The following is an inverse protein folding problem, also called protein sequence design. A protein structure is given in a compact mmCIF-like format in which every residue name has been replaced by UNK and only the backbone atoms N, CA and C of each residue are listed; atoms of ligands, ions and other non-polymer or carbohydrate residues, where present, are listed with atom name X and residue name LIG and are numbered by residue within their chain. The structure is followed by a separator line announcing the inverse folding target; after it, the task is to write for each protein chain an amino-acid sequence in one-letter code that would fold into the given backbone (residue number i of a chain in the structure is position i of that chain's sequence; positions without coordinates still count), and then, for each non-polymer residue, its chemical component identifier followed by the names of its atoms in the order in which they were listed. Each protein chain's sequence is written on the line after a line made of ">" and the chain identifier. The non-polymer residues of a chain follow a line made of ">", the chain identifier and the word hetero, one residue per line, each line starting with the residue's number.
data_IF_921000898516
#
_entry.id   IF_921000898516
#
_cell.length_a   1.000
_cell.length_b   1.000
_cell.length_c   1.000
_cell.angle_alpha   90.00
_cell.angle_beta   90.00
_cell.angle_gamma   90.00
#
_symmetry.space_group_name_H-M   'P 1'
#
loop_
_entity.id
_entity.type
_entity.pdbx_description
1 polymer ?
#
# COMPACT_ATOMS: atom_id res chain seq x y z
N UNK A 1 -1.63 -22.79 -3.82
CA UNK A 1 -0.21 -22.89 -3.06
C UNK A 1 -0.66 -23.63 -1.97
N UNK A 2 0.02 -24.58 -1.43
CA UNK A 2 -0.14 -25.03 -0.22
C UNK A 2 -0.22 -24.54 1.08
N UNK A 3 -0.88 -24.65 2.18
CA UNK A 3 -1.69 -24.42 3.01
C UNK A 3 -2.00 -23.45 3.24
N UNK A 4 -2.77 -23.12 2.41
CA UNK A 4 -4.04 -21.71 2.22
C UNK A 4 -5.26 -22.16 3.16
N UNK A 5 -5.97 -20.96 3.57
CA UNK A 5 -7.22 -20.66 4.20
C UNK A 5 -8.08 -21.57 3.72
N UNK A 6 -8.37 -21.93 2.27
CA UNK A 6 -9.48 -22.99 2.24
C UNK A 6 -8.90 -24.25 2.34
N UNK A 7 -7.77 -24.73 2.72
CA UNK A 7 -7.03 -26.10 3.25
C UNK A 7 -7.53 -26.29 4.45
N UNK A 8 -7.60 -25.40 5.50
CA UNK A 8 -8.01 -25.19 6.99
C UNK A 8 -9.49 -25.03 7.11
N UNK A 9 -10.12 -25.37 5.98
CA UNK A 9 -11.73 -24.74 6.12
C UNK A 9 -12.00 -23.64 6.18
N UNK A 10 -11.15 -22.67 5.75
CA UNK A 10 -11.96 -20.98 5.92
C UNK A 10 -12.80 -20.92 4.80
N UNK A 11 -13.95 -20.14 4.92
CA UNK A 11 -14.20 -19.94 3.51
C UNK A 11 -14.30 -18.35 3.34
N UNK A 12 -13.86 -18.20 2.17
CA UNK A 12 -13.15 -16.83 1.73
C UNK A 12 -14.78 -15.87 1.01
N UNK A 13 -15.07 -14.97 0.29
CA UNK A 13 -16.17 -14.21 -0.27
C UNK A 13 -15.53 -12.82 -0.72
N UNK A 14 -15.08 -12.59 -1.83
CA UNK A 14 -15.07 -11.06 -1.98
C UNK A 14 -16.24 -10.48 -2.29
N UNK A 15 -16.32 -9.22 -2.10
CA UNK A 15 -17.00 -8.26 -2.69
C UNK A 15 -16.93 -6.94 -3.25
N UNK A 16 -16.75 -7.07 -4.18
CA UNK A 16 -16.14 -5.57 -5.16
C UNK A 16 -16.88 -4.06 -5.02
N UNK A 17 -16.23 -3.48 -4.88
CA UNK A 17 -16.65 -1.97 -5.02
C UNK A 17 -17.72 -1.64 -5.92
N UNK A 18 -18.90 -0.80 -5.70
CA UNK A 18 -19.89 -0.13 -6.91
C UNK A 18 -18.95 0.93 -7.04
N UNK A 19 -18.81 0.69 -8.61
CA UNK A 19 -18.02 1.66 -9.94
C UNK A 19 -16.76 1.85 -9.52
N UNK A 20 -15.98 0.45 -8.78
CA UNK A 20 -14.91 1.07 -8.67
C UNK A 20 -14.45 2.28 -7.65
N UNK A 21 -15.05 2.73 -6.94
CA UNK A 21 -15.37 4.16 -6.17
C UNK A 21 -15.63 3.76 -4.61
N UNK A 22 -16.64 3.46 -4.05
CA UNK A 22 -17.25 3.09 -2.32
C UNK A 22 -17.42 1.66 -2.41
N UNK A 23 -17.92 1.43 -1.34
CA UNK A 23 -18.25 -0.04 -0.96
C UNK A 23 -19.92 0.27 -1.10
N UNK A 24 -20.05 -1.34 -1.85
CA UNK A 24 -21.32 -1.72 -2.13
C UNK A 24 -22.01 -2.22 -1.07
N UNK A 25 -22.90 -1.59 -0.22
CA UNK A 25 -23.79 -1.78 0.59
C UNK A 25 -25.07 -2.86 0.79
N UNK A 26 -25.28 -2.91 -0.37
CA UNK A 26 -26.32 -3.40 -0.82
C UNK A 26 -25.32 -4.71 -0.64
N UNK A 27 -24.56 -5.35 -1.80
CA UNK A 27 -23.96 -6.48 -1.43
C UNK A 27 -23.26 -7.13 -0.26
N UNK A 28 -23.24 -6.18 0.44
CA UNK A 28 -22.58 -6.22 1.83
C UNK A 28 -23.84 -7.13 2.98
N UNK A 29 -24.62 -6.30 2.78
CA UNK A 29 -25.76 -6.71 3.85
C UNK A 29 -26.57 -8.06 3.11
N UNK A 30 -26.28 -8.75 2.03
CA UNK A 30 -26.75 -9.88 1.63
C UNK A 30 -25.93 -10.69 1.81
N UNK A 31 -24.46 -10.00 1.90
CA UNK A 31 -23.43 -11.51 1.98
C UNK A 31 -22.54 -11.53 3.51
N UNK A 32 -22.39 -10.56 4.21
CA UNK A 32 -22.32 -10.57 5.58
C UNK A 32 -23.53 -11.27 6.86
N UNK A 33 -23.24 -12.07 7.17
CA UNK A 33 -23.94 -12.79 8.19
C UNK A 33 -23.85 -13.02 9.60
N UNK A 34 -24.63 -13.57 10.32
CA UNK A 34 -23.89 -13.76 12.07
C UNK A 34 -23.16 -15.05 11.74
N UNK A 35 -22.90 -15.68 10.81
CA UNK A 35 -21.60 -16.58 10.57
C UNK A 35 -20.19 -15.94 10.26
N UNK A 36 -20.40 -14.43 9.63
CA UNK A 36 -19.05 -13.97 9.47
C UNK A 36 -18.26 -13.42 10.42
N UNK A 37 -17.41 -14.17 10.48
CA UNK A 37 -16.18 -14.08 11.49
C UNK A 37 -15.60 -12.87 11.38
N UNK A 38 -14.95 -12.53 9.83
CA UNK A 38 -13.76 -11.48 9.77
C UNK A 38 -14.34 -10.64 8.36
N UNK A 39 -14.62 -9.34 8.27
CA UNK A 39 -14.39 -8.78 7.26
C UNK A 39 -13.00 -8.37 7.26
N UNK A 40 -12.39 -7.84 5.95
CA UNK A 40 -11.32 -7.41 5.16
C UNK A 40 -11.55 -6.63 4.93
N UNK A 41 -10.75 -5.26 4.95
CA UNK A 41 -10.71 -4.21 4.01
C UNK A 41 -9.15 -3.82 3.68
N UNK A 42 -9.35 -3.51 2.51
CA UNK A 42 -7.75 -3.20 2.22
C UNK A 42 -7.69 -1.31 1.86
N UNK A 43 -7.28 -0.86 2.61
CA UNK A 43 -7.28 0.80 2.57
C UNK A 43 -6.70 1.13 1.13
N UNK A 44 -5.38 0.88 0.47
CA UNK A 44 -4.74 1.56 -0.48
C UNK A 44 -5.19 0.33 -1.76
N UNK A 45 -5.19 1.44 -2.52
CA UNK A 45 -6.07 0.69 -4.10
C UNK A 45 -4.97 -0.61 -4.88
N UNK A 46 -3.85 -0.56 -4.25
CA UNK A 46 -2.83 -1.42 -5.32
C UNK A 46 -3.00 -1.19 -6.30
N UNK A 47 -2.81 -2.37 -7.56
CA UNK A 47 -2.76 -2.74 -8.67
C UNK A 47 -3.97 -2.43 -9.48
N UNK A 48 -5.43 -1.82 -8.41
CA UNK A 48 -6.64 -1.93 -8.75
C UNK A 48 -7.11 -0.39 -9.40
N UNK A 49 -7.64 -0.33 -10.51
CA UNK A 49 -8.31 1.07 -11.06
C UNK A 49 -9.24 2.01 -10.40
N UNK A 50 -9.34 2.10 -9.01
CA UNK A 50 -10.19 2.61 -8.02
C UNK A 50 -9.39 3.53 -7.13
N UNK A 51 -10.23 4.91 -6.64
CA UNK A 51 -9.76 5.10 -5.31
C UNK A 51 -9.25 4.32 -4.17
N UNK A 52 -8.23 4.87 -3.69
CA UNK A 52 -7.97 4.16 -2.24
C UNK A 52 -9.38 5.11 -1.19
N UNK A 53 -9.41 3.94 0.04
CA UNK A 53 -10.39 4.53 0.52
C UNK A 53 -9.76 5.43 1.94
N UNK A 54 -11.00 6.33 2.21
CA UNK A 54 -10.58 7.06 3.12
C UNK A 54 -11.14 6.72 4.46
N UNK A 55 -10.13 7.29 5.35
CA UNK A 55 -10.72 6.90 6.85
C UNK A 55 -11.95 6.99 7.13
N UNK A 56 -12.76 7.92 6.48
CA UNK A 56 -14.39 8.25 6.38
C UNK A 56 -14.97 7.07 5.56
N UNK A 57 -14.59 6.86 4.50
CA UNK A 57 -15.03 5.40 4.29
C UNK A 57 -14.90 3.94 4.76
N UNK A 58 -14.05 3.89 5.81
CA UNK A 58 -13.31 2.81 6.38
C UNK A 58 -14.77 3.29 7.28
N UNK A 59 -14.53 4.35 7.83
CA UNK A 59 -15.68 4.66 9.14
C UNK A 59 -16.90 3.83 8.54
N UNK A 60 -17.74 4.65 7.89
CA UNK A 60 -19.14 3.99 7.12
C UNK A 60 -19.32 2.42 7.29
N UNK A 61 -18.20 2.18 6.77
CA UNK A 61 -18.45 0.56 6.35
C UNK A 61 -18.38 0.12 7.36
N UNK A 62 -17.63 0.36 8.27
CA UNK A 62 -16.99 -0.36 9.80
C UNK A 62 -18.52 -0.75 10.29
N UNK A 63 -19.31 0.82 10.48
CA UNK A 63 -20.25 1.11 11.10
C UNK A 63 -21.76 0.35 10.82
N UNK A 64 -21.78 0.34 9.35
CA UNK A 64 -22.53 -0.52 8.59
C UNK A 64 -22.46 -2.41 8.96
N UNK A 65 -21.62 -2.85 8.96
CA UNK A 65 -20.90 -4.34 9.15
C UNK A 65 -21.39 -4.52 10.30
N UNK A 66 -20.90 -3.46 10.98
CA UNK A 66 -21.15 -3.90 13.34
C UNK A 66 -22.90 -3.83 13.44
N UNK A 67 -23.46 -2.58 12.40
CA UNK A 67 -24.99 -2.79 12.56
C UNK A 67 -25.92 -4.42 12.29
N UNK A 68 -25.19 -4.69 11.09
CA UNK A 68 -25.61 -6.28 11.14
C UNK A 68 -25.01 -7.28 12.19
N UNK A 69 -23.95 -7.26 12.03
CA UNK A 69 -23.26 -8.30 13.42
C UNK A 69 -22.17 -7.58 13.98
N UNK A 70 -22.52 -7.07 15.56
CA UNK A 70 -22.01 -6.20 16.46
C UNK A 70 -20.66 -7.47 17.16
N UNK A 71 -20.82 -8.52 16.41
CA UNK A 71 -19.39 -9.62 17.18
C UNK A 71 -18.12 -9.50 16.13
N UNK A 72 -18.65 -9.17 14.96
CA UNK A 72 -17.61 -9.55 13.76
C UNK A 72 -16.26 -8.77 14.24
N UNK A 73 -15.60 -9.57 13.49
CA UNK A 73 -14.30 -8.58 13.72
C UNK A 73 -13.62 -7.80 12.60
N UNK A 74 -12.97 -6.64 12.13
CA UNK A 74 -12.75 -5.73 11.30
C UNK A 74 -11.16 -5.87 11.46
N UNK A 75 -10.82 -6.45 10.31
CA UNK A 75 -9.29 -6.53 10.44
C UNK A 75 -8.99 -5.04 8.85
N UNK A 76 -8.28 -4.12 9.21
CA UNK A 76 -7.60 -3.28 8.16
C UNK A 76 -6.17 -3.64 7.64
N UNK A 77 -6.01 -4.24 6.18
CA UNK A 77 -4.82 -3.55 5.66
C UNK A 77 -4.54 -2.18 5.19
N UNK A 78 -3.72 -1.56 6.37
CA UNK A 78 -3.43 0.35 6.03
C UNK A 78 -2.21 0.32 6.09
N UNK A 79 -1.64 -1.03 4.72
CA UNK A 79 -0.22 -0.44 4.07
C UNK A 79 -0.39 1.11 2.90
N UNK A 80 0.70 1.46 3.01
CA UNK A 80 0.70 2.86 2.43
C UNK A 80 -0.39 4.33 3.29
N UNK A 81 -1.13 3.66 3.91
CA UNK A 81 -1.74 4.84 4.48
C UNK A 81 -1.54 5.26 5.30
N UNK A 82 -0.46 5.09 6.22
CA UNK A 82 -0.34 5.41 8.19
C UNK A 82 0.48 7.08 7.52
N UNK A 83 0.02 7.39 7.93
CA UNK A 83 0.13 9.00 8.55
C UNK A 83 -0.21 9.73 7.28
N UNK A 84 -0.72 9.49 6.55
CA UNK A 84 -2.10 10.44 5.69
C UNK A 84 -2.53 10.95 5.74
N UNK A 85 -3.61 10.62 6.64
CA UNK A 85 -4.43 10.88 7.31
C UNK A 85 -4.49 11.39 8.87
N UNK A 86 -4.83 12.21 9.29
CA UNK A 86 -4.99 12.49 10.87
C UNK A 86 -5.12 10.98 11.93
N UNK A 87 -6.22 10.61 11.01
CA UNK A 87 -7.04 9.08 11.77
C UNK A 87 -6.28 8.45 11.30
N UNK A 88 -6.06 6.81 12.27
CA UNK A 88 -5.64 5.88 11.28
C UNK A 88 -7.26 4.59 11.45
N UNK A 89 -7.53 3.53 10.75
CA UNK A 89 -8.56 2.55 11.08
C UNK A 89 -8.99 2.45 12.31
N UNK A 90 -7.90 2.54 13.26
CA UNK A 90 -8.35 1.88 14.71
C UNK A 90 -8.58 3.10 15.55
N UNK A 91 -8.69 4.62 14.83
CA UNK A 91 -9.80 4.99 15.69
C UNK A 91 -11.40 5.23 15.21
N UNK A 92 -11.23 4.60 14.01
CA UNK A 92 -12.80 4.63 13.73
C UNK A 92 -13.55 2.96 14.13
N UNK A 93 -12.59 2.32 14.30
CA UNK A 93 -13.70 0.85 15.08
C UNK A 93 -12.69 -0.30 14.49
N UNK A 94 -11.89 -0.49 13.62
CA UNK A 94 -10.82 -1.25 13.11
C UNK A 94 -10.63 -2.44 14.50
N UNK A 95 -10.83 -3.08 14.80
CA UNK A 95 -10.59 -4.47 15.52
C UNK A 95 -9.14 -4.56 15.53
N UNK A 96 -8.74 -4.90 14.03
CA UNK A 96 -7.01 -5.19 13.65
C UNK A 96 -6.55 -4.13 12.72
N UNK A 97 -5.43 -3.56 12.90
CA UNK A 97 -4.55 -2.97 11.95
C UNK A 97 -3.53 -3.54 11.57
N UNK A 98 -3.14 -4.06 9.91
CA UNK A 98 -1.61 -4.81 9.84
C UNK A 98 -1.16 -3.35 8.71
N UNK A 99 0.12 -3.41 8.55
CA UNK A 99 0.93 -2.91 7.86
C UNK A 99 2.40 -3.47 7.46
N UNK A 100 3.10 -2.74 6.73
CA UNK A 100 4.81 -3.02 6.58
C UNK A 100 5.65 -2.06 7.47
N UNK A 101 7.10 -2.52 7.90
CA UNK A 101 7.97 -1.89 8.70
C UNK A 101 8.74 -1.01 7.42
N UNK A 102 8.68 -1.57 5.99
CA UNK A 102 9.37 -1.21 4.70
C UNK A 102 8.66 0.08 4.06
N UNK A 103 7.43 0.36 4.50
CA UNK A 103 6.51 1.34 3.97
C UNK A 103 7.14 2.49 5.22
N UNK A 104 5.40 3.16 4.99
CA UNK A 104 5.69 4.42 5.35
C UNK A 104 5.82 4.03 7.28
N UNK A 105 5.52 4.07 8.00
CA UNK A 105 5.81 3.52 9.37
C UNK A 105 7.63 3.05 10.20
N UNK A 106 8.01 2.82 8.61
CA UNK A 106 9.63 2.38 8.87
C UNK A 106 10.23 3.36 8.87
N UNK A 107 9.82 4.52 8.24
CA UNK A 107 10.68 5.92 7.52
C UNK A 107 11.60 5.61 7.19
N UNK A 108 11.76 5.06 6.17
CA UNK A 108 13.03 4.71 5.46
C UNK A 108 14.52 3.92 6.24
N UNK A 109 13.73 4.09 7.50
CA UNK A 109 15.12 3.21 8.40
C UNK A 109 15.11 1.90 8.70
N UNK A 110 13.64 1.44 8.66
CA UNK A 110 13.70 0.20 9.47
C UNK A 110 13.71 -1.11 7.87
N UNK A 111 14.59 -2.24 8.44
CA UNK A 111 15.22 -2.53 7.57
C UNK A 111 14.52 -4.09 6.94
N UNK A 112 13.55 -4.62 7.54
CA UNK A 112 12.46 -5.28 7.33
C UNK A 112 11.37 -5.41 8.63
N UNK A 113 10.28 -5.83 8.38
CA UNK A 113 9.54 -6.11 9.56
C UNK A 113 7.67 -5.54 9.02
N UNK A 114 7.03 -6.18 10.30
CA UNK A 114 5.51 -5.70 9.73
C UNK A 114 5.03 -5.03 11.39
N UNK A 115 4.13 -4.64 11.32
CA UNK A 115 3.12 -4.58 12.70
C UNK A 115 2.01 -4.82 12.63
N UNK A 116 1.21 -5.22 13.54
CA UNK A 116 0.06 -5.53 13.90
C UNK A 116 -0.62 -4.68 15.00
N UNK A 117 -1.74 -3.69 14.87
CA UNK A 117 -2.16 -3.28 16.53
C UNK A 117 -3.78 -3.33 16.24
N UNK A 118 -3.93 -2.98 17.27
CA UNK A 118 -5.61 -3.73 17.65
C UNK A 118 -5.78 -4.40 18.95
N UNK A 119 -7.34 -4.79 19.04
CA UNK A 119 -7.32 -5.41 20.66
C UNK A 119 -7.09 -6.96 21.14
N UNK A 120 -6.51 -6.62 22.10
CA UNK A 120 -5.24 -7.53 23.02
C UNK A 120 -5.78 -9.02 23.25
N UNK A 121 -7.12 -9.45 22.82
CA UNK A 121 -7.27 -10.45 22.84
C UNK A 121 -7.12 -11.25 21.12
N UNK A 122 -7.15 -10.33 20.43
CA UNK A 122 -6.62 -10.60 18.80
C UNK A 122 -5.20 -10.34 18.66
N UNK A 123 -4.27 -9.53 19.11
CA UNK A 123 -2.95 -9.51 19.21
C UNK A 123 -2.58 -10.38 19.88
N UNK A 124 -3.32 -11.04 21.04
CA UNK A 124 -2.67 -12.17 21.99
C UNK A 124 -2.73 -13.56 20.93
N UNK A 125 -3.64 -13.91 19.97
CA UNK A 125 -4.03 -14.76 19.14
C UNK A 125 -3.10 -15.15 17.88
N UNK A 126 -2.92 -13.92 17.60
CA UNK A 126 -1.90 -13.66 16.09
C UNK A 126 -0.58 -13.80 16.62
N UNK A 127 -0.07 -13.06 17.30
CA UNK A 127 1.08 -13.29 18.33
C UNK A 127 1.44 -14.96 18.36
N UNK A 128 0.63 -15.68 19.22
CA UNK A 128 0.91 -17.33 19.37
C UNK A 128 0.46 -18.30 17.50
N UNK A 129 0.37 -17.05 17.11
CA UNK A 129 0.34 -18.05 15.77
C UNK A 129 1.56 -17.93 14.88
N UNK A 130 2.03 -16.72 15.05
CA UNK A 130 3.50 -15.78 14.85
C UNK A 130 4.52 -17.18 15.45
N UNK A 131 4.37 -16.94 16.66
CA UNK A 131 4.87 -18.11 17.54
C UNK A 131 4.43 -19.69 17.88
N UNK A 132 4.12 -19.69 18.86
CA UNK A 132 3.70 -20.92 19.40
C UNK A 132 2.88 -20.73 20.69
N UNK A 133 1.86 -21.02 20.65
CA UNK A 133 0.83 -21.34 21.91
C UNK A 133 1.20 -21.29 23.24
N UNK A 134 1.24 -20.63 24.20
CA UNK A 134 1.91 -20.88 25.22
C UNK A 134 3.42 -19.57 25.48
N UNK A 135 3.55 -19.23 24.47
CA UNK A 135 5.32 -18.25 24.16
C UNK A 135 4.60 -16.86 24.09
N UNK A 136 3.68 -16.89 22.20
CA UNK A 136 3.49 -15.61 22.79
C UNK A 136 4.21 -14.48 21.94
N UNK A 137 3.92 -13.46 22.48
CA UNK A 137 4.91 -12.37 22.37
C UNK A 137 6.41 -11.87 22.68
N UNK A 138 6.26 -12.96 24.34
CA UNK A 138 7.49 -13.13 25.36
C UNK A 138 8.93 -12.90 25.00
N UNK A 139 9.28 -13.69 23.77
CA UNK A 139 10.56 -14.73 23.06
C UNK A 139 10.37 -14.18 21.51
N UNK A 140 12.14 -13.11 21.55
CA UNK A 140 11.76 -12.60 19.95
C UNK A 140 13.02 -11.79 20.27
N UNK A 141 14.00 -12.19 19.42
CA UNK A 141 15.28 -11.48 19.37
C UNK A 141 15.02 -10.45 17.95
N UNK A 142 15.54 -9.36 18.35
CA UNK A 142 14.97 -7.97 17.69
C UNK A 142 16.61 -7.80 16.94
N UNK A 143 17.84 -8.58 16.66
CA UNK A 143 18.57 -8.10 16.15
C UNK A 143 19.12 -7.02 16.26
N UNK A 144 19.02 -5.91 17.15
CA UNK A 144 19.78 -4.65 17.25
C UNK A 144 18.98 -3.66 15.90
N UNK A 145 17.74 -4.16 15.44
CA UNK A 145 16.94 -3.32 15.07
C UNK A 145 15.80 -2.08 15.74
N UNK A 146 15.91 -2.70 17.05
CA UNK A 146 15.09 -1.79 18.13
C UNK A 146 15.41 -0.17 17.80
N UNK A 147 16.69 0.24 17.82
CA UNK A 147 16.84 1.87 17.37
C UNK A 147 16.43 2.02 15.46
N UNK A 148 16.27 1.61 14.83
CA UNK A 148 16.03 1.65 13.15
C UNK A 148 14.46 1.48 13.37
N UNK A 149 13.89 0.86 14.18
CA UNK A 149 12.49 0.52 13.99
C UNK A 149 11.83 1.75 14.55
N UNK A 150 12.34 2.19 16.00
CA UNK A 150 12.02 3.58 16.44
C UNK A 150 12.35 4.64 16.09
N UNK A 151 13.55 5.06 15.81
CA UNK A 151 13.72 5.91 15.21
C UNK A 151 13.02 6.48 13.70
N UNK A 152 12.94 5.09 12.77
CA UNK A 152 12.29 4.89 11.29
C UNK A 152 10.89 5.57 12.00
N UNK A 153 9.76 5.19 12.91
CA UNK A 153 8.94 5.54 13.27
C UNK A 153 8.63 7.17 13.79
N UNK A 154 9.59 7.74 14.21
CA UNK A 154 9.56 9.12 14.85
C UNK A 154 9.78 9.75 13.58
N UNK A 155 9.94 9.56 12.64
CA UNK A 155 10.84 9.85 11.34
C UNK A 155 9.55 10.11 10.36
N UNK A 156 8.32 9.00 10.47
CA UNK A 156 7.73 7.98 9.48
C UNK A 156 6.46 9.44 9.18
N UNK A 157 5.78 10.24 9.32
CA UNK A 157 5.27 11.17 9.78
C UNK A 157 5.65 11.77 8.31
N UNK A 158 6.80 12.51 8.63
CA UNK A 158 7.77 13.61 7.61
C UNK A 158 7.94 12.71 6.60
N UNK A 159 8.48 11.74 6.17
CA UNK A 159 9.08 10.68 5.44
C UNK A 159 7.59 10.77 4.98
N UNK A 160 6.50 10.28 4.95
CA UNK A 160 5.05 9.98 4.87
C UNK A 160 4.78 11.42 4.15
N UNK A 161 5.02 12.19 4.50
CA UNK A 161 4.57 13.88 4.14
C UNK A 161 5.55 14.50 2.95
N UNK A 162 6.98 13.91 2.74
CA UNK A 162 7.71 13.65 1.57
C UNK A 162 7.18 13.00 0.55
N UNK A 163 6.64 11.64 0.45
CA UNK A 163 6.16 10.78 -0.33
C UNK A 163 5.28 11.77 -1.00
N UNK A 164 4.19 12.13 -0.12
CA UNK A 164 3.11 12.27 -0.23
C UNK A 164 2.91 14.13 -1.63
N UNK A 165 4.03 14.55 -0.82
CA UNK A 165 3.90 15.94 -1.66
C UNK A 165 4.71 15.45 -3.22
N UNK A 166 5.61 14.10 -3.20
CA UNK A 166 5.90 13.63 -4.35
C UNK A 166 4.67 13.38 -5.43
N UNK A 167 4.64 12.20 -4.86
CA UNK A 167 3.24 11.38 -5.23
C UNK A 167 1.85 12.92 -6.09
N UNK A 168 1.58 13.76 -5.06
CA UNK A 168 0.79 15.25 -6.08
C UNK A 168 1.61 15.58 -7.20
N UNK A 169 2.83 16.35 -6.81
CA UNK A 169 3.70 16.59 -8.14
C UNK A 169 3.76 15.86 -8.58
N UNK A 170 3.79 14.42 -9.32
CA UNK A 170 3.87 13.86 -9.99
C UNK A 170 2.13 13.47 -11.14
N UNK A 171 1.74 13.90 -10.16
CA UNK A 171 -0.13 13.56 -10.53
C UNK A 171 -0.42 15.22 -11.31
N UNK A 172 0.20 16.32 -10.86
CA UNK A 172 0.11 16.92 -11.22
C UNK A 172 0.76 17.43 -12.43
N UNK A 173 1.89 17.25 -12.65
CA UNK A 173 2.92 17.40 -13.76
C UNK A 173 2.28 16.33 -14.86
N UNK A 174 1.92 14.97 -14.79
CA UNK A 174 1.46 14.19 -15.54
C UNK A 174 0.30 14.39 -15.98
N UNK A 175 -1.04 14.67 -15.42
CA UNK A 175 -1.84 15.44 -15.70
C UNK A 175 -2.19 16.59 -16.78
N UNK A 176 -0.83 17.47 -16.71
CA UNK A 176 -1.00 18.89 -16.96
C UNK A 176 -0.31 18.31 -18.68
N UNK A 177 0.37 17.09 -18.71
CA UNK A 177 0.76 16.53 -20.04
C UNK A 177 -0.45 16.17 -20.63
N UNK A 178 -1.14 15.38 -20.34
CA UNK A 178 -2.43 14.72 -21.06
C UNK A 178 -2.60 13.51 -20.18
N UNK A 179 -1.85 13.03 -19.71
CA UNK A 179 -1.88 11.59 -18.95
C UNK A 179 -3.05 11.56 -18.04
N UNK A 180 -3.98 10.11 -18.06
CA UNK A 180 -4.86 10.03 -17.07
C UNK A 180 -4.20 9.77 -16.10
N UNK A 181 -4.72 10.57 -14.36
CA UNK A 181 -3.75 10.10 -12.95
C UNK A 181 -4.73 9.62 -12.12
N UNK A 182 -4.51 8.88 -11.32
CA UNK A 182 -5.29 8.78 -10.02
C UNK A 182 -4.70 8.42 -8.68
N UNK A 183 -4.60 9.27 -7.67
CA UNK A 183 -5.89 10.15 -7.49
C UNK A 183 -5.47 11.55 -8.41
N UNK A 184 -6.49 12.46 -9.12
CA UNK A 184 -5.98 13.89 -9.57
C UNK A 184 -5.35 14.62 -8.66
N UNK A 185 -4.60 15.59 -8.60
CA UNK A 185 -3.86 16.50 -7.64
C UNK A 185 -5.07 17.32 -6.65
N UNK A 186 -6.32 17.78 -7.11
CA UNK A 186 -6.79 18.31 -6.21
C UNK A 186 -7.57 17.10 -5.33
N UNK A 187 -7.59 15.78 -6.00
CA UNK A 187 -8.44 14.98 -5.09
C UNK A 187 -7.48 14.42 -3.12
N UNK A 188 -8.48 14.30 -2.42
CA UNK A 188 -8.17 14.02 -1.28
C UNK A 188 -7.26 12.74 -1.13
N UNK A 189 -6.26 12.66 -0.06
CA UNK A 189 -4.74 11.52 -0.39
C UNK A 189 -6.03 10.95 0.61
N UNK A 190 -5.48 9.60 1.22
CA UNK A 190 -5.75 8.61 2.05
C UNK A 190 -4.08 7.29 1.83
N UNK A 191 -3.12 7.11 0.94
CA UNK A 191 -2.37 6.74 0.67
C UNK A 191 -1.43 7.60 -0.01
N UNK A 192 0.06 7.28 -0.50
CA UNK A 192 1.14 7.55 -0.89
C UNK A 192 1.13 7.41 -2.50
N UNK A 193 0.14 6.63 -3.10
CA UNK A 193 0.27 6.02 -4.10
C UNK A 193 -0.46 6.68 -5.21
N UNK A 194 0.54 6.76 -6.24
CA UNK A 194 -0.28 7.76 -7.46
C UNK A 194 0.10 6.68 -8.93
N UNK A 195 -1.64 6.41 -9.05
CA UNK A 195 -1.39 5.80 -10.83
C UNK A 195 -1.33 6.95 -12.10
N UNK A 196 -0.12 6.67 -12.87
CA UNK A 196 -0.70 6.62 -13.82
C UNK A 196 -0.77 5.70 -14.88
N UNK A 197 -2.00 6.63 -16.13
CA UNK A 197 -2.17 5.66 -17.13
C UNK A 197 -1.47 6.28 -18.78
N UNK A 198 -0.41 5.19 -19.15
CA UNK A 198 0.41 5.49 -20.31
C UNK A 198 -0.64 4.83 -21.91
N UNK A 199 -1.32 4.71 -21.39
CA UNK A 199 -1.87 3.73 -22.85
C UNK A 199 -0.93 2.70 -23.93
N UNK A 200 0.17 3.05 -23.53
CA UNK A 200 1.37 2.52 -24.10
C UNK A 200 1.95 1.50 -23.87
N UNK A 201 2.33 0.44 -24.13
CA UNK A 201 3.54 -0.55 -23.64
C UNK A 201 4.81 -0.01 -23.03
N UNK A 202 5.35 0.64 -24.36
CA UNK A 202 6.63 1.15 -24.62
C UNK A 202 7.09 2.07 -23.50
N UNK A 203 6.36 3.26 -23.26
CA UNK A 203 5.77 4.35 -22.71
C UNK A 203 5.96 3.87 -20.91
N UNK A 204 5.24 3.29 -20.43
CA UNK A 204 5.03 2.68 -19.16
C UNK A 204 6.45 1.96 -19.17
N UNK A 205 6.75 1.08 -19.63
CA UNK A 205 8.25 0.67 -19.79
C UNK A 205 9.53 1.94 -19.69
N UNK A 206 9.37 2.50 -20.39
CA UNK A 206 10.67 3.76 -20.89
C UNK A 206 10.30 4.55 -18.96
N UNK A 207 9.13 4.87 -18.72
CA UNK A 207 8.86 5.57 -17.20
C UNK A 207 9.57 5.20 -16.43
N UNK A 208 8.96 3.51 -16.32
CA UNK A 208 9.76 2.79 -14.98
C UNK A 208 11.61 2.75 -14.92
N UNK A 209 12.03 2.30 -16.43
CA UNK A 209 13.35 2.92 -16.54
C UNK A 209 14.13 4.00 -16.16
N UNK A 210 13.14 5.05 -16.30
CA UNK A 210 13.76 6.20 -16.09
C UNK A 210 13.30 6.71 -13.91
N UNK A 211 12.64 6.23 -14.24
CA UNK A 211 12.72 6.57 -12.53
C UNK A 211 13.51 5.38 -11.58
N UNK A 212 14.24 4.12 -12.38
CA UNK A 212 15.19 3.32 -11.77
C UNK A 212 16.28 3.99 -11.79
N UNK A 213 16.69 5.07 -12.60
CA UNK A 213 17.86 5.71 -13.25
C UNK A 213 18.15 7.02 -12.73
N UNK A 214 16.92 7.33 -12.03
CA UNK A 214 16.96 8.63 -11.52
C UNK A 214 17.23 8.43 -9.35
N UNK A 215 17.41 6.95 -9.30
CA UNK A 215 17.47 6.41 -7.93
C UNK A 215 18.70 6.71 -7.54
N UNK A 216 19.20 7.12 -5.88
CA UNK A 216 20.27 6.74 -5.81
C UNK A 216 20.98 5.25 -5.61
N UNK A 217 20.07 4.24 -5.90
CA UNK A 217 20.96 2.60 -5.56
C UNK A 217 20.71 2.50 -7.03
N UNK A 218 21.63 1.59 -7.91
CA UNK A 218 21.18 0.93 -8.77
C UNK A 218 20.91 1.40 -10.14
N UNK A 219 21.23 2.39 -10.13
CA UNK A 219 20.76 3.66 -11.21
C UNK A 219 21.48 3.36 -12.85
N UNK A 220 22.50 2.06 -12.65
CA UNK A 220 22.82 1.29 -13.86
C UNK A 220 21.84 0.34 -14.30
N UNK A 221 21.17 -0.04 -13.44
CA UNK A 221 21.00 -1.38 -13.55
C UNK A 221 19.27 -0.95 -14.11
N UNK A 222 19.47 -1.49 -15.84
CA UNK A 222 17.88 -1.28 -16.33
C UNK A 222 17.00 -2.51 -15.97
N UNK A 223 15.01 -2.00 -15.18
CA UNK A 223 14.58 -2.95 -15.28
C UNK A 223 13.69 -3.57 -16.25
N UNK A 224 13.34 -4.36 -16.24
CA UNK A 224 12.96 -5.40 -17.71
C UNK A 224 11.59 -5.96 -17.12
N UNK A 225 10.54 -6.24 -18.14
CA UNK A 225 9.60 -7.31 -17.83
C UNK A 225 9.94 -8.65 -17.28
N UNK A 226 9.33 -8.67 -16.22
CA UNK A 226 9.49 -10.69 -15.81
C UNK A 226 8.54 -11.07 -15.53
N UNK A 227 8.44 -12.47 -15.01
CA UNK A 227 7.33 -13.25 -14.58
C UNK A 227 7.59 -13.27 -12.80
N UNK A 228 6.99 -12.71 -12.40
CA UNK A 228 6.37 -12.61 -10.53
C UNK A 228 6.05 -13.77 -10.40
N UNK A 229 6.42 -14.31 -9.40
CA UNK A 229 5.41 -15.81 -8.36
C UNK A 229 4.16 -15.19 -8.21
N UNK A 230 2.90 -15.36 -8.23
CA UNK A 230 1.92 -14.31 -7.34
C UNK A 230 1.22 -13.31 -8.84
N UNK A 231 1.71 -13.23 -9.92
CA UNK A 231 1.15 -12.10 -10.86
C UNK A 231 1.04 -13.18 -12.16
N UNK A 232 -0.37 -12.82 -12.94
CA UNK A 232 -0.79 -13.25 -14.03
C UNK A 232 -0.21 -13.11 -15.26
N UNK A 233 0.33 -11.80 -15.07
CA UNK A 233 1.30 -10.77 -15.89
C UNK A 233 2.72 -10.79 -15.48
N UNK A 234 3.15 -10.71 -16.92
CA UNK A 234 4.59 -9.63 -16.38
C UNK A 234 4.47 -8.43 -16.05
N UNK A 235 5.54 -8.16 -14.84
CA UNK A 235 5.49 -6.86 -13.72
C UNK A 235 6.88 -6.53 -14.05
N UNK A 236 6.84 -4.89 -13.98
CA UNK A 236 7.95 -4.26 -13.80
C UNK A 236 8.37 -3.11 -12.84
N UNK A 237 9.44 -3.50 -12.47
CA UNK A 237 9.75 -2.81 -11.01
C UNK A 237 11.08 -1.79 -11.32
N UNK A 238 10.65 -0.28 -11.05
CA UNK A 238 12.01 -0.01 -10.49
C UNK A 238 11.95 0.74 -9.38
N UNK A 239 13.13 0.15 -8.71
CA UNK A 239 13.28 -0.09 -7.16
C UNK A 239 15.16 -0.03 -6.50
N UNK A 240 15.75 0.83 -7.37
CA UNK A 240 16.72 1.44 -6.77
C UNK A 240 16.70 2.12 -5.19
N UNK A 241 16.64 1.26 -4.11
CA UNK A 241 16.33 1.80 -2.63
C UNK A 241 17.62 1.03 -2.26
N UNK A 242 18.01 1.64 -0.97
CA UNK A 242 18.96 1.69 0.32
C UNK A 242 17.99 0.37 0.81
N UNK A 243 16.91 0.24 1.08
CA UNK A 243 16.28 -1.45 1.94
C UNK A 243 15.65 -1.85 0.96
N UNK A 244 15.92 -2.76 0.62
CA UNK A 244 15.61 -4.03 -0.47
C UNK A 244 14.15 -3.85 -0.59
N UNK A 245 13.59 -3.76 -1.56
CA UNK A 245 11.94 -3.03 -1.88
C UNK A 245 10.78 -2.38 -1.03
N UNK A 246 12.01 -1.79 -0.14
CA UNK A 246 10.98 -0.73 0.56
C UNK A 246 10.12 0.64 -0.36
N UNK A 247 8.87 0.34 -0.24
CA UNK A 247 8.65 1.02 -0.95
C UNK A 247 8.14 2.85 -0.74
N UNK A 248 8.55 2.89 0.70
CA UNK A 248 8.45 4.38 1.12
C UNK A 248 9.51 5.25 0.17
N UNK A 249 10.76 4.87 0.16
CA UNK A 249 11.55 4.78 -1.15
C UNK A 249 11.12 5.40 -2.78
N UNK A 250 11.40 6.16 -3.47
CA UNK A 250 10.96 6.74 -4.47
C UNK A 250 11.10 5.24 -5.49
N UNK A 251 10.26 4.57 -6.14
CA UNK A 251 9.87 3.74 -6.64
C UNK A 251 8.66 3.13 -7.30
N UNK A 252 8.34 3.06 -9.01
CA UNK A 252 7.58 2.71 -9.61
C UNK A 252 7.29 1.18 -9.90
N UNK A 253 6.29 0.34 -10.60
CA UNK A 253 5.96 -0.62 -10.93
C UNK A 253 4.62 -0.83 -11.45
N UNK A 254 4.51 -1.46 -12.19
CA UNK A 254 3.47 -2.04 -13.36
C UNK A 254 3.09 -3.39 -13.30
N UNK A 255 1.88 -4.28 -13.43
CA UNK A 255 1.48 -4.94 -14.72
C UNK A 255 1.46 -4.71 -16.05
N UNK A 256 2.28 -5.20 -16.82
CA UNK A 256 2.25 -5.16 -18.16
C UNK A 256 1.31 -5.84 -18.78
N UNK A 257 -0.07 -4.89 -18.57
CA UNK A 257 -0.95 -5.16 -19.35
C UNK A 257 -1.94 -3.53 -19.30
N UNK A 258 -2.82 -3.61 -20.31
CA UNK A 258 -3.73 -2.53 -20.51
C UNK A 258 -4.51 -2.34 -19.26
N UNK A 259 -4.61 -0.63 -18.76
CA UNK A 259 -4.26 0.00 -19.86
C UNK A 259 -2.69 0.41 -19.63
N UNK A 260 -2.11 0.12 -19.54
CA UNK A 260 -0.31 0.30 -19.13
C UNK A 260 -0.32 1.44 -18.03
N UNK A 261 -0.86 1.30 -16.95
CA UNK A 261 -0.78 1.73 -15.64
C UNK A 261 0.68 1.67 -14.98
N UNK A 262 1.33 2.83 -14.51
CA UNK A 262 2.09 2.75 -13.94
C UNK A 262 1.91 3.32 -12.37
N UNK A 263 2.64 2.73 -11.45
CA UNK A 263 2.07 2.81 -9.66
C UNK A 263 3.39 3.60 -9.23
N UNK A 264 3.44 4.74 -8.93
CA UNK A 264 4.77 5.44 -8.35
C UNK A 264 4.22 5.57 -6.65
N UNK A 265 5.06 5.22 -6.50
CA UNK A 265 4.95 5.73 -4.42
C UNK A 265 6.72 5.79 -4.14
N UNK A 266 6.29 6.37 -2.51
CA UNK A 266 7.42 6.67 -2.08
C UNK A 266 8.42 7.94 -2.34
N UNK A 267 9.73 8.21 -1.99
CA UNK A 267 10.10 9.58 -1.98
C UNK A 267 10.66 10.10 -0.38
N UNK A 268 11.99 9.69 0.27
CA UNK A 268 11.93 9.99 1.60
C UNK A 268 12.48 11.32 1.92
N UNK A 269 13.03 12.10 0.61
CA UNK A 269 12.85 13.04 0.71
C UNK A 269 12.31 13.85 -0.63
N UNK A 270 11.40 15.24 -0.30
CA UNK A 270 10.83 15.55 -1.64
C UNK A 270 11.47 16.46 -2.84
N UNK A 271 12.81 16.35 -2.67
CA UNK A 271 13.70 16.76 -3.08
C UNK A 271 13.89 16.03 -4.58
N UNK A 272 14.31 14.50 -3.72
CA UNK A 272 14.46 13.34 -4.75
C UNK A 272 13.35 13.32 -5.89
N UNK A 273 12.50 13.29 -5.47
CA UNK A 273 10.85 13.27 -6.22
C UNK A 273 10.87 14.33 -7.09
N UNK A 274 11.84 15.82 -6.67
CA UNK A 274 11.49 16.69 -7.57
C UNK A 274 12.50 16.46 -9.14
N UNK A 275 13.67 16.49 -8.29
CA UNK A 275 14.91 15.78 -9.15
C UNK A 275 14.73 14.18 -10.57
N UNK A 276 14.29 13.52 -9.36
CA UNK A 276 13.38 12.48 -10.49
C UNK A 276 12.30 12.70 -11.90
N UNK A 277 11.62 13.74 -10.92
CA UNK A 277 11.05 13.79 -12.11
C UNK A 277 11.18 15.00 -13.14
N UNK A 278 12.26 15.51 -12.77
CA UNK A 278 12.88 16.37 -14.05
C UNK A 278 13.89 15.79 -15.16
N UNK A 279 14.27 14.53 -14.15
CA UNK A 279 15.42 13.46 -15.20
C UNK A 279 14.05 12.88 -16.21
N UNK A 280 13.33 12.35 -15.23
CA UNK A 280 12.21 11.99 -16.25
C UNK A 280 11.20 12.44 -17.64
N UNK A 281 11.43 13.70 -16.84
CA UNK A 281 10.26 14.46 -18.03
C UNK A 281 11.55 15.28 -19.05
N UNK A 282 12.85 14.69 -19.04
CA UNK A 282 13.97 14.95 -20.10
C UNK A 282 13.77 13.88 -21.32
N UNK A 283 13.71 13.27 -20.59
CA UNK A 283 13.48 11.70 -21.45
C UNK A 283 12.23 11.62 -21.93
N UNK A 284 11.02 11.46 -21.32
CA UNK A 284 9.38 11.71 -21.84
C UNK A 284 9.36 12.19 -23.01
N UNK A 285 9.73 13.38 -23.16
CA UNK A 285 9.82 14.65 -23.56
C UNK A 285 10.82 15.33 -24.99
N UNK A 286 11.80 14.02 -25.09
CA UNK A 286 12.26 13.64 -25.99
C UNK A 286 12.11 12.85 -27.29
#
# INVERSE_FOLDING_TARGET
>A
ESNNLKELGINYKKIDLLDNKDFYYKEIEKKVSKNTKMVMIQRSMGYSSRRSLSINAIKKAIEFVKNINNKIIIMVDNCYGEFVEIKEPSHVGADVVVGSLIKNPGGGLALSGGYITGKQDLINRIANRMTSPGIGKEVGLMFDQTRNILQGFFLAPKTTMSALKGSILFSHVFNKLGYKVYPKPEEERTDIIQAIVFEEKDKLISFCEEVQHASPIDSNVKPIPWVMPGYNDEVIMAAGTFIQGASIELSADAPIREPYTGFLQGGLVYEHSKLALSLILNKILD
#
